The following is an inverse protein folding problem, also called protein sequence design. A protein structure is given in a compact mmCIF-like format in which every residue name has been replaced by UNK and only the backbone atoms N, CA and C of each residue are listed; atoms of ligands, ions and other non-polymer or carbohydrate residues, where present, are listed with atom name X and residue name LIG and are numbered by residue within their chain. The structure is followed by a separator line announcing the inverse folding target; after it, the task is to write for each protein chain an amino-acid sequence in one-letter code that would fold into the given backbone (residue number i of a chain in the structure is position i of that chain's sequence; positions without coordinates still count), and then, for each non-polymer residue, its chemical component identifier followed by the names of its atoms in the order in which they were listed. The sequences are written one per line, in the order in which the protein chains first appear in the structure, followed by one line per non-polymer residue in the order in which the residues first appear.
data_IF_872145671859
#
_entry.id   IF_872145671859
#
_cell.length_a   1.000
_cell.length_b   1.000
_cell.length_c   1.000
_cell.angle_alpha   90.00
_cell.angle_beta   90.00
_cell.angle_gamma   90.00
#
_symmetry.space_group_name_H-M   'P 1'
#
loop_
_entity.id
_entity.type
_entity.pdbx_description
1 polymer ?
#
# COMPACT_ATOMS: atom_id res chain seq x y z
N UNK A 1 20.90 -6.02 0.40
CA UNK A 1 20.04 -7.73 -0.41
C UNK A 1 19.40 -7.55 0.95
N UNK A 2 18.87 -6.87 1.90
CA UNK A 2 17.94 -6.79 3.16
C UNK A 2 16.39 -5.72 3.37
N UNK A 3 15.45 -6.16 2.86
CA UNK A 3 14.62 -7.50 4.15
C UNK A 3 13.62 -7.63 2.92
N UNK A 4 13.35 -8.63 3.53
CA UNK A 4 11.44 -9.00 3.01
C UNK A 4 11.10 -8.75 4.47
N UNK A 5 10.38 -7.70 4.61
CA UNK A 5 9.33 -7.10 5.57
C UNK A 5 8.57 -7.99 5.46
N UNK A 6 8.03 -8.83 6.33
CA UNK A 6 6.48 -9.25 5.73
C UNK A 6 5.32 -8.60 6.12
N UNK A 7 4.95 -8.58 4.87
CA UNK A 7 3.56 -8.03 4.96
C UNK A 7 2.84 -8.61 5.91
N UNK A 8 1.59 -8.01 6.27
CA UNK A 8 0.35 -8.19 6.87
C UNK A 8 0.24 -9.07 7.88
N UNK A 9 0.27 -7.92 9.26
CA UNK A 9 -0.65 -8.30 10.48
C UNK A 9 -0.16 -6.91 10.89
N UNK A 10 -1.21 -6.30 10.47
CA UNK A 10 -1.96 -4.76 11.17
C UNK A 10 -1.19 -4.08 11.22
N UNK A 11 -0.40 -3.59 9.89
CA UNK A 11 0.92 -2.00 10.26
C UNK A 11 0.59 -1.30 8.50
N UNK A 12 0.98 -0.10 8.94
CA UNK A 12 0.98 0.63 7.84
C UNK A 12 2.70 0.53 6.88
N UNK A 13 2.18 0.01 5.63
CA UNK A 13 3.49 0.25 4.59
C UNK A 13 4.45 1.00 5.07
N UNK A 14 5.76 0.37 4.52
CA UNK A 14 7.50 1.22 5.03
C UNK A 14 7.55 2.29 4.38
N UNK A 15 7.72 3.16 5.88
CA UNK A 15 8.16 4.48 5.09
C UNK A 15 6.93 5.45 4.14
N UNK A 16 5.44 4.84 4.46
CA UNK A 16 4.19 5.39 4.57
C UNK A 16 3.95 5.71 5.75
N UNK A 17 3.55 7.32 5.86
CA UNK A 17 2.66 7.67 7.06
C UNK A 17 1.30 7.87 7.05
N UNK A 18 0.47 7.81 8.13
CA UNK A 18 -0.96 7.84 8.24
C UNK A 18 -1.41 8.44 7.75
N UNK A 19 -0.65 9.64 7.91
CA UNK A 19 -1.24 11.19 6.92
C UNK A 19 -0.67 11.14 5.52
N UNK A 20 0.04 10.36 4.60
CA UNK A 20 0.38 10.12 3.62
C UNK A 20 -1.05 9.19 3.39
N UNK A 21 -1.03 8.17 3.65
CA UNK A 21 -2.43 7.31 3.58
C UNK A 21 -3.91 7.83 3.31
N UNK A 22 -3.70 8.52 4.12
CA UNK A 22 -5.32 9.31 4.74
C UNK A 22 -5.29 10.00 3.44
N UNK A 23 -4.47 10.77 2.98
CA UNK A 23 -4.54 11.69 1.68
C UNK A 23 -4.59 11.19 0.25
N UNK A 24 -3.95 9.65 0.56
CA UNK A 24 -3.88 9.08 -0.66
C UNK A 24 -5.25 8.08 -1.19
N UNK A 25 -6.14 7.97 0.25
CA UNK A 25 -7.10 6.99 0.38
C UNK A 25 -8.44 7.84 0.12
N UNK A 26 -8.17 9.02 -0.05
CA UNK A 26 -9.56 10.44 -0.07
C UNK A 26 -9.10 11.59 -1.48
N UNK A 27 -8.28 10.92 -2.37
CA UNK A 27 -8.01 11.34 -3.64
C UNK A 27 -8.33 10.34 -4.20
N UNK A 28 -8.85 10.64 -5.62
CA UNK A 28 -9.18 10.03 -6.68
C UNK A 28 -8.02 9.83 -7.90
N UNK A 29 -6.97 10.02 -7.24
CA UNK A 29 -5.75 9.47 -7.85
C UNK A 29 -5.26 8.28 -8.38
N UNK A 30 -6.19 7.09 -7.39
CA UNK A 30 -5.61 5.37 -7.86
C UNK A 30 -4.46 5.35 -7.43
N UNK A 31 -4.10 5.55 -5.95
CA UNK A 31 -3.24 5.49 -5.73
C UNK A 31 -2.91 3.96 -4.76
N UNK A 32 -1.97 3.23 -4.70
CA UNK A 32 -1.83 2.18 -3.58
C UNK A 32 -0.54 1.85 -3.38
N UNK A 33 -0.40 1.18 -1.74
CA UNK A 33 1.15 1.13 -1.78
C UNK A 33 1.55 -0.16 -1.83
N UNK A 34 2.85 -0.75 -1.92
CA UNK A 34 3.32 -1.88 -1.67
C UNK A 34 3.50 -2.14 -0.14
N UNK A 35 2.71 -3.10 0.81
CA UNK A 35 3.15 -3.43 1.82
C UNK A 35 4.31 -4.51 2.23
N UNK A 36 5.08 -4.25 0.84
CA UNK A 36 6.78 -5.38 1.12
C UNK A 36 7.74 -4.25 2.05
N UNK A 37 7.86 -3.30 0.55
CA UNK A 37 9.06 -2.11 0.21
C UNK A 37 7.97 -0.50 0.56
N UNK A 38 6.93 -0.42 0.63
CA UNK A 38 6.33 0.44 0.91
C UNK A 38 6.34 1.85 -0.38
N UNK A 39 6.89 1.29 -1.58
CA UNK A 39 6.80 2.35 -2.96
C UNK A 39 5.20 2.21 -3.14
N UNK A 40 5.14 3.75 -3.63
CA UNK A 40 4.24 4.37 -4.55
C UNK A 40 3.69 3.48 -5.57
N UNK A 41 2.48 3.43 -5.81
CA UNK A 41 2.21 2.74 -7.29
C UNK A 41 0.81 3.40 -7.66
N UNK A 42 0.61 4.08 -9.18
CA UNK A 42 -0.50 4.70 -9.49
C UNK A 42 -1.51 3.63 -10.32
N UNK A 43 -2.57 4.54 -10.70
CA UNK A 43 -4.00 3.87 -11.35
C UNK A 43 -4.37 2.54 -10.40
N UNK A 44 -4.03 1.84 -9.51
CA UNK A 44 -4.39 0.88 -8.71
C UNK A 44 -5.87 1.28 -7.92
N UNK A 45 -6.79 0.58 -7.97
CA UNK A 45 -7.81 0.40 -7.84
C UNK A 45 -8.30 0.54 -6.19
N UNK A 46 -8.85 1.42 -5.64
CA UNK A 46 -9.08 1.75 -4.60
C UNK A 46 -9.34 0.29 -3.38
N UNK A 47 -10.22 -0.59 -3.74
CA UNK A 47 -10.37 -1.90 -3.51
C UNK A 47 -9.34 -2.89 -4.15
N UNK A 48 -8.01 -2.25 -4.53
CA UNK A 48 -7.20 -3.26 -5.08
C UNK A 48 -6.56 -4.02 -4.37
N UNK A 49 -6.07 -5.50 -4.24
CA UNK A 49 -5.33 -6.67 -3.52
C UNK A 49 -4.57 -7.15 -4.27
N UNK A 50 -2.97 -7.26 -3.87
CA UNK A 50 -2.01 -8.03 -4.18
C UNK A 50 -1.68 -7.63 -6.02
N UNK A 51 -1.90 -6.16 -6.27
CA UNK A 51 -0.83 -6.29 -7.42
C UNK A 51 0.33 -6.12 -7.12
N UNK A 52 0.96 -6.13 -8.82
CA UNK A 52 2.31 -6.01 -8.57
C UNK A 52 3.00 -4.77 -8.23
N UNK A 53 3.52 -4.71 -7.60
CA UNK A 53 4.73 -3.86 -7.34
C UNK A 53 5.66 -3.38 -8.37
N UNK A 54 5.44 -2.31 -9.04
CA UNK A 54 6.52 -1.95 -10.18
C UNK A 54 8.28 -1.81 -9.89
N UNK A 55 8.06 -1.52 -8.44
CA UNK A 55 9.49 -1.53 -7.87
C UNK A 55 10.10 -2.61 -7.45
N UNK A 56 9.37 -2.99 -6.08
CA UNK A 56 10.37 -4.87 -6.19
C UNK A 56 9.48 -5.61 -6.78
N UNK A 57 8.84 -6.28 -7.55
CA UNK A 57 7.69 -7.44 -8.33
C UNK A 57 7.35 -7.68 -7.14
N UNK A 58 6.75 -7.64 -5.85
CA UNK A 58 6.07 -8.26 -5.03
C UNK A 58 4.30 -8.39 -5.31
N UNK A 59 3.90 -9.36 -5.10
CA UNK A 59 2.13 -9.35 -5.64
C UNK A 59 1.60 -8.86 -4.23
N UNK A 60 1.94 -7.20 -4.02
CA UNK A 60 1.94 -7.01 -2.34
C UNK A 60 1.53 -5.78 -2.72
N UNK A 61 1.07 -4.64 -3.65
CA UNK A 61 0.26 -3.98 -3.84
C UNK A 61 -1.06 -4.06 -3.51
N UNK A 62 -1.42 -2.83 -2.63
CA UNK A 62 -2.94 -2.99 -2.38
C UNK A 62 -3.43 -0.97 -2.40
N UNK A 63 -4.67 -1.15 -3.01
CA UNK A 63 -5.80 0.35 -2.83
C UNK A 63 -5.36 1.36 -1.67
N UNK A 64 -5.31 2.31 -1.28
CA UNK A 64 -5.27 3.55 -0.09
C UNK A 64 -6.31 3.46 0.79
N UNK A 65 -7.61 3.10 0.27
CA UNK A 65 -8.67 2.73 0.78
C UNK A 65 -8.60 1.26 1.76
N UNK A 66 -8.05 0.41 0.54
CA UNK A 66 -8.19 -1.31 1.20
C UNK A 66 -7.38 -1.31 2.31
N UNK A 67 -5.75 -0.44 2.53
CA UNK A 67 -4.96 -0.62 3.58
C UNK A 67 -5.53 0.48 5.01
N UNK A 68 -6.43 1.44 4.45
CA UNK A 68 -6.99 1.92 5.53
C UNK A 68 -8.08 0.80 6.06
N UNK A 69 -9.11 0.65 5.73
CA UNK A 69 -10.29 -0.55 6.12
C UNK A 69 -9.43 -1.58 6.72
N UNK A 70 -8.08 -2.11 6.36
CA UNK A 70 -7.62 -3.43 7.28
C UNK A 70 -6.31 -3.04 8.28
N UNK A 71 -5.99 -2.06 8.55
CA UNK A 71 -5.08 -1.01 9.09
C UNK A 71 -6.02 -0.48 10.27
N UNK A 72 -7.03 0.59 9.77
CA UNK A 72 -7.49 1.77 10.90
C UNK A 72 -9.22 0.86 11.65
N UNK A 73 -9.35 0.00 10.91
CA UNK A 73 -10.60 -0.64 11.39
C UNK A 73 -11.04 -2.20 11.96
#
# INVERSE_FOLDING_TARGET
MTASVPAAAGGLPPGVSLDDLIDAAQHEDGVGFCLDCGAENHGVEPDAERYPCESCGALKVYGAEQIALLTIF
#
